data_IF_356223393369
#
_entry.id   IF_356223393369
#
_cell.length_a   1.000
_cell.length_b   1.000
_cell.length_c   1.000
_cell.angle_alpha   90.00
_cell.angle_beta   90.00
_cell.angle_gamma   90.00
#
_symmetry.space_group_name_H-M   'P 1'
#
loop_
_entity.id
_entity.type
_entity.pdbx_description
1 polymer ?
#
# COMPACT_ATOMS: atom_id res chain seq x y z
N UNK A 1 -31.11 23.56 52.17
CA UNK A 1 -30.14 22.51 53.24
C UNK A 1 -29.60 21.38 52.09
N UNK A 2 -28.65 21.67 51.40
CA UNK A 2 -27.91 20.89 50.40
C UNK A 2 -26.86 20.35 51.63
N UNK A 3 -27.20 18.69 51.71
CA UNK A 3 -25.95 17.93 52.00
C UNK A 3 -25.08 17.95 51.58
N UNK A 4 -23.78 18.56 51.83
CA UNK A 4 -22.34 18.47 51.48
C UNK A 4 -21.91 16.87 51.21
N UNK A 5 -21.90 16.50 50.03
CA UNK A 5 -21.23 15.15 49.64
C UNK A 5 -20.40 14.82 50.67
N UNK A 6 -19.70 13.34 50.89
CA UNK A 6 -18.71 13.00 52.06
C UNK A 6 -17.37 12.88 51.48
N UNK A 7 -16.62 13.56 51.47
CA UNK A 7 -15.27 13.17 50.47
C UNK A 7 -14.48 11.88 50.40
N UNK A 8 -15.16 10.94 51.63
CA UNK A 8 -14.72 9.73 51.20
C UNK A 8 -15.40 8.98 50.35
N UNK A 9 -16.85 9.61 49.51
CA UNK A 9 -17.62 8.80 48.68
C UNK A 9 -17.35 8.98 47.35
N UNK A 10 -16.01 10.52 47.68
CA UNK A 10 -15.62 11.14 46.00
C UNK A 10 -14.71 10.38 45.77
N UNK A 11 -13.88 10.25 46.43
CA UNK A 11 -12.30 9.16 46.47
C UNK A 11 -12.87 8.18 45.48
N UNK A 12 -13.72 6.98 46.18
CA UNK A 12 -14.29 5.64 45.91
C UNK A 12 -15.36 6.20 44.35
N UNK A 13 -15.86 7.03 44.31
CA UNK A 13 -15.98 7.09 42.93
C UNK A 13 -15.04 7.31 41.42
N UNK A 14 -14.04 8.51 42.34
CA UNK A 14 -12.82 8.55 40.98
C UNK A 14 -12.41 6.94 40.90
N UNK A 15 -11.70 6.59 41.70
CA UNK A 15 -10.70 4.98 42.03
C UNK A 15 -11.58 4.19 40.87
N UNK A 16 -13.30 3.69 41.23
CA UNK A 16 -13.58 3.25 40.01
C UNK A 16 -13.72 4.00 38.59
N UNK A 17 -14.08 4.77 38.71
CA UNK A 17 -13.25 6.02 37.55
C UNK A 17 -12.37 5.75 36.67
N UNK A 18 -11.11 5.68 37.57
CA UNK A 18 -9.97 5.31 36.70
C UNK A 18 -9.53 4.01 36.49
N UNK A 19 -10.39 3.30 37.01
CA UNK A 19 -10.48 1.62 37.22
C UNK A 19 -11.13 0.98 36.00
N UNK A 20 -12.53 1.94 36.00
CA UNK A 20 -13.01 1.49 34.40
C UNK A 20 -12.43 2.28 33.25
N UNK A 21 -11.45 3.39 33.26
CA UNK A 21 -11.12 3.79 32.11
C UNK A 21 -9.34 3.02 31.82
N UNK A 22 -9.00 2.44 32.92
CA UNK A 22 -7.56 1.09 32.55
C UNK A 22 -7.91 0.40 31.84
N UNK A 23 -9.14 -0.48 32.40
CA UNK A 23 -9.64 -1.72 31.80
C UNK A 23 -9.82 -1.83 30.66
N UNK A 24 -10.60 -0.39 30.23
CA UNK A 24 -10.48 -0.26 28.68
C UNK A 24 -9.72 -0.27 27.56
N UNK A 25 -8.77 0.54 28.19
CA UNK A 25 -7.20 1.51 27.86
C UNK A 25 -6.66 -0.68 27.58
N UNK A 26 -6.52 -1.37 28.57
CA UNK A 26 -6.13 -2.40 27.94
C UNK A 26 -6.64 -3.43 27.07
N UNK A 27 -7.98 -3.37 26.70
CA UNK A 27 -9.15 -4.12 25.90
C UNK A 27 -8.56 -3.26 24.68
N UNK A 28 -8.24 -1.89 24.80
CA UNK A 28 -8.05 -1.54 22.98
C UNK A 28 -6.69 -1.34 22.55
N UNK A 29 -5.85 -1.95 23.77
CA UNK A 29 -4.16 -2.48 23.40
C UNK A 29 -4.41 -3.43 23.08
N UNK A 30 -4.91 -4.96 23.13
CA UNK A 30 -5.11 -6.11 22.89
C UNK A 30 -5.69 -6.19 21.17
N UNK A 31 -6.59 -4.78 20.91
CA UNK A 31 -7.08 -5.04 19.63
C UNK A 31 -6.20 -4.51 18.73
N UNK A 32 -5.24 -3.66 18.89
CA UNK A 32 -4.11 -2.91 18.62
C UNK A 32 -3.39 -4.00 17.83
N UNK A 33 -3.21 -5.35 18.54
CA UNK A 33 -2.21 -6.40 18.55
C UNK A 33 -3.08 -7.36 17.24
N UNK A 34 -4.19 -7.16 16.99
CA UNK A 34 -4.86 -7.79 15.63
C UNK A 34 -4.53 -7.45 14.33
N UNK A 35 -4.03 -8.41 13.78
CA UNK A 35 -3.61 -8.01 11.72
C UNK A 35 -4.63 -7.50 11.20
N UNK A 36 -4.16 -6.48 10.34
CA UNK A 36 -5.57 -6.02 9.55
C UNK A 36 -5.57 -6.94 8.28
N UNK A 37 -5.15 -7.82 8.38
CA UNK A 37 -5.91 -8.83 7.48
C UNK A 37 -6.93 -9.63 7.63
N UNK A 38 -7.33 -9.66 9.30
CA UNK A 38 -8.71 -9.74 9.85
C UNK A 38 -9.77 -8.86 9.36
N UNK A 39 -9.62 -7.70 9.33
CA UNK A 39 -10.24 -6.48 9.13
C UNK A 39 -10.78 -6.48 7.38
N UNK A 40 -9.61 -7.29 6.22
CA UNK A 40 -10.37 -7.56 5.05
C UNK A 40 -11.34 -8.66 4.51
N UNK A 41 -11.18 -9.46 5.82
CA UNK A 41 -11.73 -10.87 5.28
C UNK A 41 -13.68 -10.64 5.26
N UNK A 42 -14.29 -11.04 4.04
CA UNK A 42 -16.07 -10.87 3.66
C UNK A 42 -15.93 -12.33 4.05
N UNK A 43 -15.91 -12.96 5.02
CA UNK A 43 -15.83 -14.44 4.72
C UNK A 43 -16.69 -14.69 6.10
N UNK A 44 -17.80 -14.82 6.42
CA UNK A 44 -18.52 -14.93 7.35
C UNK A 44 -18.10 -15.52 8.27
N UNK A 45 -17.24 -16.50 8.44
CA UNK A 45 -17.20 -18.22 9.16
C UNK A 45 -16.08 -17.45 10.34
N UNK A 46 -15.23 -16.66 10.47
CA UNK A 46 -14.18 -16.18 11.64
C UNK A 46 -14.71 -15.54 11.99
N UNK A 47 -15.75 -15.40 13.06
CA UNK A 47 -16.38 -14.71 13.72
C UNK A 47 -15.40 -14.48 15.04
N UNK A 48 -14.66 -14.91 15.93
CA UNK A 48 -14.42 -14.95 17.15
C UNK A 48 -13.03 -13.33 17.58
N UNK A 49 -13.18 -12.50 16.42
CA UNK A 49 -12.43 -10.94 16.12
C UNK A 49 -13.04 -10.14 16.59
N UNK A 50 -14.41 -10.26 15.58
CA UNK A 50 -15.97 -9.51 15.67
C UNK A 50 -16.87 -9.68 16.98
N UNK A 51 -16.47 -10.82 17.66
CA UNK A 51 -17.15 -10.53 18.40
C UNK A 51 -16.54 -9.77 19.26
N UNK A 52 -15.33 -9.88 19.94
CA UNK A 52 -14.48 -8.65 20.61
C UNK A 52 -14.53 -7.49 20.68
N UNK A 53 -14.91 -7.74 19.08
CA UNK A 53 -14.67 -6.10 19.09
C UNK A 53 -16.00 -5.16 19.24
N UNK A 54 -17.02 -6.06 18.71
CA UNK A 54 -18.61 -5.76 19.33
C UNK A 54 -18.69 -5.64 21.04
N UNK A 55 -18.07 -6.28 21.57
CA UNK A 55 -18.17 -6.02 23.38
C UNK A 55 -17.05 -5.21 23.96
N UNK A 56 -16.43 -5.05 23.15
CA UNK A 56 -15.62 -3.41 23.07
C UNK A 56 -16.39 -2.35 22.97
N UNK A 57 -17.03 -2.51 21.71
CA UNK A 57 -17.98 -1.18 21.10
C UNK A 57 -19.18 -1.09 22.25
N UNK A 58 -19.59 -1.99 23.31
CA UNK A 58 -20.77 -2.08 23.98
C UNK A 58 -20.24 -1.54 24.88
N UNK A 59 -18.93 -2.10 25.79
CA UNK A 59 -18.07 -1.65 26.80
C UNK A 59 -18.28 -0.12 26.67
N UNK A 60 -17.32 1.17 25.44
CA UNK A 60 -17.49 2.05 25.01
C UNK A 60 -18.23 2.52 25.24
N UNK A 61 -19.71 2.08 25.17
CA UNK A 61 -21.03 2.60 24.92
C UNK A 61 -21.36 2.60 26.54
N UNK A 62 -21.40 1.86 27.38
CA UNK A 62 -21.85 1.68 28.86
C UNK A 62 -22.04 2.96 29.24
N UNK A 63 -22.93 3.56 29.77
CA UNK A 63 -22.96 5.00 30.77
C UNK A 63 -22.24 5.27 31.79
N UNK A 64 -21.64 4.75 32.37
CA UNK A 64 -20.76 4.44 33.59
C UNK A 64 -19.34 5.00 32.85
N UNK A 65 -18.59 4.52 31.60
CA UNK A 65 -17.47 4.84 31.37
C UNK A 65 -18.04 6.18 30.23
N UNK A 66 -19.04 6.02 29.64
CA UNK A 66 -18.95 7.89 28.91
C UNK A 66 -19.06 8.63 30.58
N UNK A 67 -19.96 8.50 31.54
CA UNK A 67 -19.69 9.82 32.61
C UNK A 67 -18.09 9.68 33.20
N UNK A 68 -17.62 8.31 33.41
CA UNK A 68 -16.03 8.44 33.55
C UNK A 68 -15.25 9.50 32.64
N UNK A 69 -15.65 9.41 31.35
CA UNK A 69 -14.66 10.32 30.61
C UNK A 69 -15.25 11.83 30.33
N UNK A 70 -16.71 11.77 30.39
CA UNK A 70 -17.17 13.16 30.77
C UNK A 70 -16.41 13.86 31.96
N UNK A 71 -16.25 13.38 33.11
CA UNK A 71 -15.65 14.01 34.17
C UNK A 71 -14.42 14.37 33.90
N UNK A 72 -14.01 12.86 33.47
CA UNK A 72 -11.97 13.38 33.01
C UNK A 72 -11.99 14.42 32.02
N UNK A 73 -12.65 14.64 30.91
CA UNK A 73 -13.25 15.66 30.07
C UNK A 73 -13.23 17.01 31.25
N UNK A 74 -14.00 16.96 31.95
CA UNK A 74 -14.42 18.14 32.95
C UNK A 74 -13.19 18.80 33.86
N UNK A 75 -12.63 17.44 34.61
CA UNK A 75 -11.83 17.43 35.29
C UNK A 75 -9.97 18.24 34.47
N UNK A 76 -10.41 17.73 33.51
CA UNK A 76 -8.89 18.73 32.10
C UNK A 76 -9.69 20.01 32.18
N UNK A 77 -10.45 20.46 32.07
CA UNK A 77 -10.84 21.60 31.50
C UNK A 77 -11.06 22.67 33.27
N UNK A 78 -11.32 21.86 34.70
CA UNK A 78 -11.23 22.45 35.69
C UNK A 78 -9.59 23.09 36.00
N UNK A 79 -8.78 21.99 35.61
CA UNK A 79 -7.16 22.00 36.06
C UNK A 79 -6.65 23.11 35.38
N UNK A 80 -6.46 24.47 35.93
CA UNK A 80 -6.16 25.64 35.45
C UNK A 80 -4.50 25.19 35.42
N UNK A 81 -4.19 24.28 35.94
CA UNK A 81 -2.60 23.90 35.71
C UNK A 81 -2.45 23.80 34.55
N UNK A 82 -1.54 24.39 34.04
CA UNK A 82 -1.13 24.18 32.28
C UNK A 82 0.04 22.99 32.35
N UNK A 83 -0.21 22.19 33.35
CA UNK A 83 0.94 20.75 33.10
C UNK A 83 -0.31 19.91 32.30
N UNK A 84 0.31 20.52 30.81
CA UNK A 84 0.01 19.80 29.76
C UNK A 84 0.41 18.14 29.97
N UNK A 85 -0.66 17.37 30.28
CA UNK A 85 -0.91 15.73 30.75
C UNK A 85 -0.73 14.61 29.16
N UNK A 86 0.33 15.46 28.32
CA UNK A 86 1.15 14.86 27.48
C UNK A 86 2.27 14.36 27.82
N UNK A 87 2.14 13.21 28.31
CA UNK A 87 3.88 12.13 28.40
C UNK A 87 4.86 12.13 27.41
N UNK A 88 4.14 12.86 26.06
CA UNK A 88 5.17 12.44 24.68
C UNK A 88 6.12 13.00 24.20
N UNK A 89 5.82 14.30 24.89
CA UNK A 89 6.87 15.27 24.21
C UNK A 89 7.62 16.36 25.28
N UNK A 90 8.39 15.82 26.15
CA UNK A 90 8.55 16.97 27.46
C UNK A 90 10.13 16.77 26.26
N UNK A 91 10.83 17.15 25.69
CA UNK A 91 11.48 17.37 24.63
C UNK A 91 12.56 17.81 25.61
N UNK A 92 13.20 17.97 26.64
CA UNK A 92 14.32 18.41 27.08
C UNK A 92 16.04 18.08 26.51
N UNK A 93 16.27 18.82 25.73
CA UNK A 93 17.33 19.15 24.71
C UNK A 93 18.22 19.56 25.79
N UNK A 94 19.20 18.55 26.65
CA UNK A 94 20.37 19.10 27.12
C UNK A 94 21.21 19.27 25.54
N UNK A 95 21.79 20.78 26.67
CA UNK A 95 22.35 21.30 25.31
C UNK A 95 24.36 20.54 25.55
N UNK A 96 23.83 19.52 25.01
CA UNK A 96 25.13 18.74 24.77
C UNK A 96 26.11 19.11 23.70
N UNK A 97 27.21 19.57 23.03
CA UNK A 97 27.50 19.55 21.81
C UNK A 97 27.37 18.25 21.14
N UNK A 98 26.92 18.06 19.86
CA UNK A 98 26.85 16.78 19.52
C UNK A 98 27.84 16.12 18.87
N UNK A 99 28.39 15.00 20.24
CA UNK A 99 29.35 13.97 20.07
C UNK A 99 29.65 13.56 18.55
N UNK A 100 30.28 13.25 17.64
CA UNK A 100 30.88 13.21 16.49
C UNK A 100 30.77 11.47 15.98
N UNK A 101 30.26 11.00 17.01
CA UNK A 101 29.72 9.59 16.71
C UNK A 101 28.31 8.90 17.00
N UNK A 102 27.07 10.61 16.62
CA UNK A 102 25.91 10.07 17.01
C UNK A 102 25.05 10.08 15.34
N UNK A 103 24.22 9.21 14.92
CA UNK A 103 24.18 9.15 13.61
C UNK A 103 22.83 10.28 13.19
N UNK A 104 23.30 11.35 12.57
CA UNK A 104 22.65 12.68 12.05
C UNK A 104 20.99 12.20 12.23
N UNK A 105 20.23 12.68 13.06
CA UNK A 105 19.21 13.19 12.78
C UNK A 105 18.11 12.93 11.11
N UNK A 106 17.47 11.79 11.25
CA UNK A 106 16.97 11.48 10.22
C UNK A 106 15.93 12.80 9.41
N UNK A 107 16.91 13.25 8.26
CA UNK A 107 16.25 14.31 7.64
C UNK A 107 15.25 13.03 6.69
N UNK A 108 14.12 13.52 6.46
CA UNK A 108 12.65 12.99 5.59
C UNK A 108 13.28 13.71 4.31
N UNK A 109 13.80 12.69 3.06
CA UNK A 109 13.99 13.48 1.83
C UNK A 109 13.10 13.71 1.61
N UNK A 110 13.01 15.10 1.20
CA UNK A 110 11.60 16.08 0.27
C UNK A 110 11.29 14.66 -0.68
N UNK A 111 9.96 14.14 -0.67
CA UNK A 111 9.42 13.17 -2.01
C UNK A 111 9.86 13.79 -3.27
N UNK A 112 11.29 12.70 -3.54
CA UNK A 112 11.83 11.96 -4.52
C UNK A 112 10.57 11.97 -5.07
N UNK A 113 10.42 12.63 -6.14
CA UNK A 113 9.55 12.51 -7.61
C UNK A 113 10.24 11.02 -8.34
N UNK A 114 9.44 9.59 -8.36
CA UNK A 114 10.27 8.59 -8.99
C UNK A 114 10.87 9.32 -9.66
N UNK A 115 12.11 9.08 -10.21
CA UNK A 115 12.87 9.62 -11.13
C UNK A 115 12.82 8.40 -12.13
N UNK A 116 11.80 9.04 -12.97
CA UNK A 116 10.67 8.49 -13.75
C UNK A 116 11.30 7.80 -15.09
N UNK A 117 11.88 6.55 -15.74
CA UNK A 117 12.79 6.31 -16.79
C UNK A 117 13.68 6.73 -17.34
N UNK A 118 14.74 6.34 -18.03
CA UNK A 118 15.45 6.95 -18.76
C UNK A 118 14.42 7.49 -19.65
N UNK A 119 15.03 9.01 -19.79
CA UNK A 119 14.02 9.94 -20.19
C UNK A 119 13.30 9.00 -21.47
N UNK A 120 12.11 9.28 -22.10
CA UNK A 120 11.40 8.28 -22.95
C UNK A 120 12.85 8.86 -24.52
N UNK A 121 13.70 8.54 -25.20
CA UNK A 121 14.00 8.92 -26.55
C UNK A 121 12.78 9.60 -26.92
N UNK A 122 12.91 10.71 -27.32
CA UNK A 122 11.96 11.61 -28.14
C UNK A 122 11.74 11.29 -29.19
N UNK A 123 12.33 10.35 -30.02
CA UNK A 123 12.81 10.21 -31.30
C UNK A 123 12.02 8.84 -31.63
N UNK A 124 11.63 8.26 -31.29
CA UNK A 124 11.20 6.55 -31.56
C UNK A 124 9.47 6.87 -31.68
N UNK A 125 9.56 6.15 -33.43
CA UNK A 125 8.37 6.28 -33.72
C UNK A 125 7.40 5.18 -32.97
N UNK A 126 6.00 5.58 -33.08
CA UNK A 126 4.90 4.66 -32.48
C UNK A 126 4.85 3.50 -33.15
N UNK A 127 5.28 2.58 -32.24
CA UNK A 127 5.17 0.93 -32.93
C UNK A 127 3.35 0.97 -33.69
N UNK A 128 3.59 0.59 -35.07
CA UNK A 128 2.05 -0.02 -35.61
C UNK A 128 2.07 -0.94 -34.63
N UNK A 129 0.11 -1.52 -35.31
CA UNK A 129 -0.17 -2.80 -35.24
C UNK A 129 -0.08 -3.83 -35.83
N UNK A 130 0.72 -3.85 -37.18
CA UNK A 130 0.67 -4.38 -37.97
C UNK A 130 2.46 -4.59 -37.80
N UNK A 131 3.16 -3.86 -37.37
CA UNK A 131 4.61 -4.23 -36.95
C UNK A 131 5.11 -5.29 -35.74
N UNK A 132 4.19 -5.42 -34.97
CA UNK A 132 4.16 -6.19 -33.51
C UNK A 132 4.45 -7.07 -33.55
N UNK A 133 3.97 -8.44 -34.64
CA UNK A 133 4.53 -9.60 -34.90
C UNK A 133 6.05 -9.96 -35.68
N UNK A 134 6.46 -8.57 -36.37
CA UNK A 134 8.20 -8.68 -36.61
C UNK A 134 8.65 -8.11 -35.70
N UNK A 135 8.46 -6.67 -34.67
CA UNK A 135 9.12 -6.57 -33.47
C UNK A 135 9.70 -7.88 -32.44
N UNK A 136 8.37 -8.62 -31.81
CA UNK A 136 8.08 -9.11 -31.32
C UNK A 136 9.43 -10.50 -31.50
N UNK A 137 9.66 -10.58 -32.79
CA UNK A 137 10.30 -11.65 -33.35
C UNK A 137 11.79 -11.43 -33.62
N UNK A 138 12.27 -9.91 -33.78
CA UNK A 138 13.18 -9.44 -33.62
C UNK A 138 14.01 -9.44 -31.95
N UNK A 139 13.11 -9.08 -30.96
CA UNK A 139 13.36 -8.46 -29.57
C UNK A 139 13.44 -10.07 -28.98
N UNK A 140 12.83 -10.78 -29.66
CA UNK A 140 13.20 -12.49 -29.13
C UNK A 140 14.57 -13.20 -29.18
N UNK A 141 15.02 -12.87 -30.49
CA UNK A 141 16.19 -13.14 -31.17
C UNK A 141 17.16 -12.53 -30.61
N UNK A 142 17.31 -11.16 -30.19
CA UNK A 142 18.37 -10.06 -29.24
C UNK A 142 18.47 -10.49 -28.12
N UNK A 143 17.95 -11.08 -27.48
CA UNK A 143 17.78 -10.72 -26.08
C UNK A 143 17.26 -12.23 -25.13
N UNK A 144 17.62 -12.48 -24.06
CA UNK A 144 17.16 -13.43 -23.13
C UNK A 144 16.09 -13.35 -22.62
N UNK A 145 15.46 -12.59 -22.73
CA UNK A 145 13.56 -12.57 -22.48
C UNK A 145 13.07 -13.19 -23.53
N UNK A 146 11.62 -13.02 -23.00
CA UNK A 146 10.63 -13.81 -24.22
C UNK A 146 9.19 -13.00 -24.18
N UNK A 147 9.12 -12.15 -25.18
CA UNK A 147 7.60 -11.41 -25.13
C UNK A 147 6.87 -12.75 -26.23
N UNK A 148 5.67 -12.33 -26.57
CA UNK A 148 4.68 -13.51 -27.03
C UNK A 148 3.18 -12.69 -26.46
N UNK A 149 2.56 -12.61 -27.89
CA UNK A 149 0.94 -12.31 -27.83
C UNK A 149 0.35 -13.67 -27.26
N UNK A 150 -0.37 -13.47 -25.83
CA UNK A 150 -1.10 -14.19 -25.35
C UNK A 150 -2.52 -14.26 -25.34
N UNK A 151 -3.08 -15.05 -25.67
CA UNK A 151 -4.30 -15.69 -26.12
C UNK A 151 -4.81 -16.82 -25.21
N UNK A 152 -6.05 -16.26 -24.77
CA UNK A 152 -6.93 -18.01 -23.94
C UNK A 152 -7.24 -18.44 -25.63
N UNK A 153 -6.73 -20.08 -25.08
CA UNK A 153 -6.54 -20.70 -26.20
C UNK A 153 -8.21 -21.53 -26.65
N UNK A 154 -8.67 -21.52 -25.81
CA UNK A 154 -10.30 -22.09 -26.02
C UNK A 154 -11.58 -21.68 -26.17
N UNK A 155 -11.70 -20.58 -26.39
CA UNK A 155 -12.64 -19.69 -26.59
C UNK A 155 -12.82 -18.27 -27.42
N UNK A 156 -12.02 -17.45 -27.58
CA UNK A 156 -11.47 -16.34 -28.01
C UNK A 156 -11.23 -16.14 -29.82
N UNK A 157 -11.88 -15.91 -30.89
CA UNK A 157 -11.74 -15.78 -32.00
C UNK A 157 -10.42 -15.11 -32.26
N UNK A 158 -9.39 -15.51 -33.26
CA UNK A 158 -8.12 -15.12 -33.34
C UNK A 158 -8.19 -13.90 -33.74
N UNK A 159 -8.16 -12.79 -33.12
CA UNK A 159 -8.41 -11.13 -33.35
C UNK A 159 -7.38 -10.93 -33.87
N UNK A 160 -7.47 -10.08 -35.20
CA UNK A 160 -6.24 -9.11 -36.07
C UNK A 160 -5.32 -8.48 -35.40
N UNK A 161 -5.82 -8.19 -34.44
CA UNK A 161 -5.40 -6.91 -33.33
C UNK A 161 -5.27 -7.98 -31.86
N UNK A 162 -4.01 -8.26 -31.29
CA UNK A 162 -3.77 -8.62 -30.27
C UNK A 162 -4.02 -7.66 -28.70
N UNK A 163 -4.72 -7.70 -27.86
CA UNK A 163 -4.62 -7.05 -26.96
C UNK A 163 -3.82 -7.44 -25.33
N UNK A 164 -3.12 -8.37 -25.88
CA UNK A 164 -2.08 -8.76 -24.68
C UNK A 164 -1.21 -9.08 -24.78
N UNK A 165 0.11 -9.02 -24.71
CA UNK A 165 1.04 -9.17 -24.61
C UNK A 165 1.92 -10.25 -23.15
N UNK A 166 2.31 -11.59 -23.30
CA UNK A 166 2.84 -11.61 -21.95
C UNK A 166 4.84 -11.51 -21.89
N UNK A 167 5.14 -10.87 -21.52
CA UNK A 167 6.78 -10.54 -21.65
C UNK A 167 7.37 -11.64 -20.04
N UNK A 168 8.13 -12.46 -20.37
CA UNK A 168 9.10 -13.47 -19.59
C UNK A 168 10.35 -13.30 -19.26
N UNK A 169 10.67 -13.11 -18.15
CA UNK A 169 11.97 -13.60 -17.85
C UNK A 169 12.37 -14.71 -17.08
N UNK A 170 12.79 -15.90 -17.75
CA UNK A 170 13.17 -17.19 -17.06
C UNK A 170 13.49 -16.69 -15.21
N UNK A 171 12.70 -17.83 -14.76
CA UNK A 171 12.75 -18.23 -13.27
C UNK A 171 12.99 -16.48 -12.26
N UNK A 172 12.35 -15.25 -12.86
CA UNK A 172 12.67 -14.12 -12.14
C UNK A 172 10.94 -13.36 -12.08
N UNK A 173 10.05 -12.73 -13.94
CA UNK A 173 8.99 -12.63 -13.63
C UNK A 173 8.22 -12.90 -14.66
N UNK A 174 7.30 -13.21 -14.97
CA UNK A 174 6.22 -12.74 -15.85
C UNK A 174 5.24 -11.42 -15.34
N UNK A 175 5.20 -10.52 -17.05
CA UNK A 175 4.59 -10.02 -16.93
C UNK A 175 3.21 -9.67 -18.10
N UNK A 176 2.28 -9.97 -17.85
CA UNK A 176 1.18 -9.02 -18.88
C UNK A 176 0.93 -7.65 -19.42
N UNK A 177 0.99 -7.34 -20.36
CA UNK A 177 0.64 -6.33 -20.84
C UNK A 177 -0.20 -6.03 -21.71
N UNK A 178 -1.26 -4.74 -20.83
CA UNK A 178 -2.48 -5.11 -21.95
C UNK A 178 -2.03 -3.85 -22.70
N UNK A 179 -2.27 -3.62 -23.96
CA UNK A 179 -2.64 -3.32 -25.12
C UNK A 179 -3.70 -2.56 -25.99
N UNK A 180 -3.77 -1.37 -25.86
CA UNK A 180 -4.41 -0.78 -26.64
C UNK A 180 -4.47 -0.03 -28.28
N UNK A 181 -4.64 0.26 -29.08
CA UNK A 181 -4.94 0.60 -30.04
C UNK A 181 -5.36 1.73 -30.82
N UNK A 182 -4.42 3.47 -30.80
CA UNK A 182 -5.06 4.46 -30.95
C UNK A 182 -5.21 4.66 -32.71
N UNK A 183 -5.92 5.34 -33.10
CA UNK A 183 -6.14 6.42 -34.72
C UNK A 183 -5.74 5.04 -35.44
N UNK A 184 -6.05 5.47 -36.57
CA UNK A 184 -6.86 4.86 -37.95
C UNK A 184 -5.45 3.93 -38.55
N UNK A 185 -4.45 4.41 -37.91
CA UNK A 185 -3.19 3.58 -38.42
C UNK A 185 -3.08 2.13 -37.50
N UNK A 186 -3.60 2.47 -35.94
CA UNK A 186 -3.82 1.51 -34.90
C UNK A 186 -2.33 1.23 -34.56
N UNK A 187 -1.75 2.81 -33.76
CA UNK A 187 -0.68 3.17 -32.97
C UNK A 187 -0.96 1.87 -31.47
N UNK A 188 0.27 1.13 -31.27
CA UNK A 188 -0.35 0.67 -29.81
C UNK A 188 0.17 1.58 -28.94
N UNK A 189 -0.71 1.47 -27.97
CA UNK A 189 -0.74 1.93 -26.55
C UNK A 189 -0.62 1.27 -25.43
N UNK A 190 0.02 1.50 -24.58
CA UNK A 190 -0.17 0.38 -23.32
C UNK A 190 -1.16 1.27 -22.35
N UNK A 191 -1.77 0.03 -21.98
CA UNK A 191 -3.10 0.51 -20.95
C UNK A 191 -2.64 0.20 -19.56
N UNK A 192 -2.61 -0.91 -19.37
CA UNK A 192 -1.60 -2.14 -17.85
C UNK A 192 -0.97 -2.75 -18.20
N UNK A 193 -0.14 -3.00 -16.95
CA UNK A 193 0.77 -4.05 -16.87
C UNK A 193 0.61 -4.59 -15.36
N UNK A 194 0.82 -6.49 -15.56
CA UNK A 194 0.10 -6.78 -14.15
C UNK A 194 1.90 -8.04 -14.17
N UNK A 195 2.06 -7.73 -12.52
CA UNK A 195 3.17 -8.54 -12.60
C UNK A 195 2.84 -10.02 -11.65
N UNK A 196 3.74 -10.96 -12.39
CA UNK A 196 3.76 -12.31 -11.96
C UNK A 196 4.64 -12.97 -11.38
N UNK A 197 4.73 -13.95 -10.12
CA UNK A 197 6.09 -14.87 -9.88
C UNK A 197 5.94 -16.10 -11.25
N UNK A 198 6.87 -16.68 -11.55
CA UNK A 198 7.06 -17.28 -12.38
C UNK A 198 6.48 -18.71 -12.20
N UNK A 199 6.07 -19.17 -11.08
CA UNK A 199 5.04 -19.98 -11.17
C UNK A 199 3.75 -19.98 -11.10
N UNK A 200 3.32 -18.30 -11.19
CA UNK A 200 1.82 -18.43 -10.50
C UNK A 200 1.03 -18.48 -12.08
N UNK A 201 0.33 -19.56 -12.12
CA UNK A 201 -0.70 -20.28 -12.94
C UNK A 201 -1.99 -19.04 -12.58
N UNK A 202 -1.82 -17.80 -12.64
CA UNK A 202 -2.89 -16.83 -12.45
C UNK A 202 -3.39 -16.33 -13.81
N UNK A 203 -4.57 -16.08 -14.13
CA UNK A 203 -5.30 -15.05 -15.15
C UNK A 203 -4.49 -13.56 -15.23
N UNK A 204 -4.43 -12.73 -16.19
CA UNK A 204 -3.69 -11.63 -16.35
C UNK A 204 -5.03 -10.15 -15.47
N UNK A 205 -5.97 -10.67 -15.24
CA UNK A 205 -7.07 -9.69 -14.77
C UNK A 205 -6.60 -10.06 -13.13
N UNK A 206 -6.11 -11.05 -12.64
CA UNK A 206 -5.76 -10.89 -11.14
C UNK A 206 -4.69 -10.93 -10.73
N UNK A 207 -4.40 -10.39 -9.22
CA UNK A 207 -3.08 -10.05 -8.30
C UNK A 207 -2.08 -11.37 -8.01
N UNK A 208 -1.31 -11.04 -8.27
CA UNK A 208 -0.21 -12.27 -7.86
C UNK A 208 -0.27 -12.04 -6.29
N UNK A 209 -0.08 -13.03 -5.62
CA UNK A 209 -0.23 -13.60 -4.22
C UNK A 209 0.88 -12.94 -3.22
N UNK A 210 2.28 -12.57 -3.91
CA UNK A 210 3.28 -12.22 -4.01
C UNK A 210 3.06 -10.70 -3.55
N UNK A 211 3.86 -9.96 -2.44
CA UNK A 211 3.37 -8.41 -2.41
C UNK A 211 4.19 -7.80 -2.92
N UNK A 212 5.72 -8.66 -3.25
CA UNK A 212 6.95 -8.24 -3.91
C UNK A 212 6.73 -7.80 -5.48
N UNK A 213 5.83 -8.77 -6.29
CA UNK A 213 5.32 -8.37 -7.52
C UNK A 213 3.92 -7.53 -7.47
N UNK A 214 3.16 -7.50 -6.13
CA UNK A 214 2.26 -6.44 -6.02
C UNK A 214 2.60 -5.22 -6.27
N UNK A 215 3.60 -4.86 -5.58
CA UNK A 215 4.36 -3.51 -5.45
C UNK A 215 5.01 -3.26 -6.87
N UNK A 216 5.38 -3.94 -7.94
CA UNK A 216 6.27 -3.93 -8.97
C UNK A 216 4.76 -3.43 -10.01
N UNK A 217 3.79 -4.42 -9.71
CA UNK A 217 2.54 -4.10 -10.80
C UNK A 217 1.85 -2.69 -10.55
N UNK A 218 1.85 -2.28 -9.02
CA UNK A 218 1.99 -0.70 -8.47
C UNK A 218 2.63 0.09 -9.03
N UNK A 219 3.85 0.14 -9.16
CA UNK A 219 5.06 0.81 -9.26
C UNK A 219 4.86 1.14 -11.44
N UNK A 220 4.78 -0.13 -11.86
CA UNK A 220 4.07 0.20 -13.64
C UNK A 220 2.82 0.92 -13.73
N UNK A 221 2.02 1.01 -12.67
CA UNK A 221 1.12 1.30 -13.01
C UNK A 221 0.86 3.18 -12.46
N UNK A 222 2.12 3.28 -11.55
CA UNK A 222 2.33 4.60 -11.59
C UNK A 222 3.24 5.32 -12.75
N UNK A 223 3.84 4.81 -13.38
CA UNK A 223 4.91 5.19 -14.59
C UNK A 223 3.93 5.48 -15.49
N UNK A 224 3.12 4.66 -15.80
CA UNK A 224 1.82 4.34 -17.25
C UNK A 224 1.15 5.57 -16.78
N UNK A 225 0.30 5.92 -15.62
CA UNK A 225 -0.02 7.08 -15.51
C UNK A 225 0.67 8.67 -15.35
N UNK A 226 1.75 8.64 -14.84
CA UNK A 226 2.62 9.65 -15.49
C UNK A 226 3.13 9.84 -16.65
N UNK A 227 3.12 9.02 -17.43
CA UNK A 227 3.71 9.03 -18.47
C UNK A 227 2.42 8.46 -19.84
N UNK A 228 1.30 8.83 -20.01
CA UNK A 228 0.22 8.36 -20.70
C UNK A 228 0.56 8.22 -22.76
N UNK A 229 1.27 7.51 -23.12
CA UNK A 229 1.85 7.27 -24.24
C UNK A 229 3.23 6.63 -24.33
N UNK A 230 3.71 6.16 -23.29
CA UNK A 230 4.86 5.31 -23.49
C UNK A 230 4.46 4.38 -24.69
N UNK A 231 6.00 4.46 -25.86
CA UNK A 231 5.87 3.61 -27.05
C UNK A 231 6.38 2.29 -26.01
N UNK A 232 5.59 1.17 -26.99
CA UNK A 232 6.34 -0.01 -26.41
C UNK A 232 7.29 -0.39 -26.25
N UNK A 233 8.24 0.05 -27.37
CA UNK A 233 9.92 -0.31 -27.80
C UNK A 233 10.50 0.37 -26.24
N UNK A 234 9.95 1.93 -26.15
CA UNK A 234 10.76 2.41 -24.76
C UNK A 234 10.49 1.83 -23.42
N UNK A 235 10.08 1.25 -23.28
CA UNK A 235 9.18 0.47 -22.38
C UNK A 235 9.55 -1.15 -22.16
N UNK A 236 10.25 -1.94 -23.33
CA UNK A 236 11.02 -2.29 -23.23
C UNK A 236 12.21 -2.92 -22.80
N UNK A 237 12.84 -1.54 -23.40
CA UNK A 237 13.97 -1.37 -23.39
C UNK A 237 14.25 -0.85 -21.94
N UNK A 238 13.15 -0.40 -21.20
CA UNK A 238 13.48 0.00 -19.50
C UNK A 238 13.46 -0.98 -18.77
N UNK A 239 12.55 -1.86 -19.36
CA UNK A 239 12.17 -3.41 -17.98
C UNK A 239 13.17 -3.77 -17.88
N UNK A 240 14.52 -3.88 -19.21
CA UNK A 240 15.37 -4.95 -18.83
C UNK A 240 16.13 -4.04 -17.82
N UNK A 241 16.57 -3.11 -17.68
CA UNK A 241 17.48 -2.14 -17.40
C UNK A 241 16.76 -2.92 -15.27
N UNK A 242 15.28 -2.23 -15.36
CA UNK A 242 14.75 -2.54 -14.14
C UNK A 242 15.31 -3.68 -13.40
N UNK A 243 15.34 -4.81 -14.04
CA UNK A 243 14.94 -6.35 -13.59
C UNK A 243 16.67 -6.32 -13.16
N UNK A 244 17.97 -6.17 -13.97
CA UNK A 244 18.84 -6.07 -13.33
C UNK A 244 19.73 -5.39 -11.96
N UNK A 245 18.64 -3.65 -12.20
CA UNK A 245 19.10 -2.72 -11.21
C UNK A 245 18.12 -3.52 -9.62
N UNK A 246 17.11 -3.91 -10.43
CA UNK A 246 16.68 -5.02 -8.70
C UNK A 246 17.04 -6.21 -8.31
N UNK A 247 17.85 -6.89 -9.07
CA UNK A 247 18.82 -8.15 -8.70
C UNK A 247 19.88 -7.84 -7.78
N UNK A 248 20.42 -6.45 -7.34
CA UNK A 248 21.51 -6.17 -7.09
C UNK A 248 21.24 -5.55 -5.39
N UNK A 249 20.11 -5.72 -5.04
CA UNK A 249 18.82 -5.06 -4.04
C UNK A 249 19.29 -6.71 -2.76
#
# INVERSE_FOLDING_TARGET
MESDPSPLSDLQILQKQIKDLTEVYDKIQTLRQIPTSLLKSTSHEDQPGFHRLKEIGESIRSSSLQEALHRAQDSIGADATQINSNPRRESRKQRRPPSPASPQPYISKAPQEPTAFPPPSNNVQPLLGEDLASFIKEYNQERGTKLHIWQRAVDEPRTDRPKLLRFTIPDVVTVYISIGYQGPNGNILIENMTAFAPREKKAPHLQSEYTVFQTLSQQFARVLHSHSGIALQSLMVSCDYWIWTASDI
#
